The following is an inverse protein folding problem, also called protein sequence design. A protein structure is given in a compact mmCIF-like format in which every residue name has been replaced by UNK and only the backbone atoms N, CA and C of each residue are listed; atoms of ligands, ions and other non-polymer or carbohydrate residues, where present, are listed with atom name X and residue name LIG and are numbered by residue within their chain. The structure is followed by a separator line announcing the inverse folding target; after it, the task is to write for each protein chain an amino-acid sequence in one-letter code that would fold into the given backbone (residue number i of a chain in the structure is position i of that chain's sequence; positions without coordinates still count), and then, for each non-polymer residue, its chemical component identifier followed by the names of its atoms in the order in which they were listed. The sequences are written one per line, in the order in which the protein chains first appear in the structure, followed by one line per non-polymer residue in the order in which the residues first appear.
data_IF_042376083909
#
_entry.id   IF_042376083909
#
_cell.length_a   1.000
_cell.length_b   1.000
_cell.length_c   1.000
_cell.angle_alpha   90.00
_cell.angle_beta   90.00
_cell.angle_gamma   90.00
#
_symmetry.space_group_name_H-M   'P 1'
#
loop_
_entity.id
_entity.type
_entity.pdbx_description
1 polymer ?
#
# COMPACT_ATOMS: atom_id res chain seq x y z
N UNK A 1 13.01 13.42 -3.55
CA UNK A 1 13.04 12.47 -2.26
C UNK A 1 14.24 12.64 -1.54
N UNK A 2 14.14 12.94 -0.73
CA UNK A 2 15.78 13.86 0.45
C UNK A 2 16.42 13.05 0.22
N UNK A 3 17.75 13.02 0.85
CA UNK A 3 19.37 12.21 0.59
C UNK A 3 19.36 12.11 2.09
N UNK A 4 18.44 11.76 3.53
CA UNK A 4 18.66 11.46 4.76
C UNK A 4 18.29 10.28 5.12
N UNK A 5 17.29 9.40 4.32
CA UNK A 5 16.40 8.51 4.50
C UNK A 5 17.69 6.83 4.29
N UNK A 6 18.35 7.61 3.77
CA UNK A 6 19.28 6.34 3.53
C UNK A 6 20.75 6.08 4.35
N UNK A 7 20.35 5.98 5.73
CA UNK A 7 21.45 6.49 6.56
C UNK A 7 22.02 4.49 6.53
N UNK A 8 23.17 4.24 7.42
CA UNK A 8 23.91 2.75 7.51
C UNK A 8 22.45 1.79 7.83
N UNK A 9 21.45 1.78 9.00
CA UNK A 9 20.54 1.07 9.00
C UNK A 9 19.38 1.04 8.29
N UNK A 10 18.94 1.52 7.30
CA UNK A 10 18.06 1.00 6.30
C UNK A 10 17.73 -0.37 6.48
N UNK A 11 18.67 -0.69 5.95
CA UNK A 11 18.73 -2.43 5.46
C UNK A 11 17.92 -3.71 6.68
N UNK A 12 18.64 -2.90 7.83
CA UNK A 12 18.33 -3.58 9.44
C UNK A 12 17.56 -3.40 9.51
N UNK A 13 16.82 -2.45 9.20
CA UNK A 13 15.06 -1.69 9.61
C UNK A 13 14.51 -2.51 8.92
N UNK A 14 14.29 -2.35 7.33
CA UNK A 14 13.82 -3.42 6.64
C UNK A 14 13.66 -4.83 6.79
N UNK A 15 14.89 -5.29 6.90
CA UNK A 15 15.09 -7.15 7.67
C UNK A 15 13.96 -7.13 8.58
N UNK A 16 14.03 -6.21 9.60
CA UNK A 16 13.83 -6.88 11.12
C UNK A 16 11.87 -6.49 10.94
N UNK A 17 11.75 -5.63 10.06
CA UNK A 17 10.08 -5.66 9.36
C UNK A 17 9.66 -7.36 8.85
N UNK A 18 10.73 -7.28 7.85
CA UNK A 18 10.08 -8.63 7.00
C UNK A 18 10.12 -9.43 7.97
N UNK A 19 11.16 -9.69 8.42
CA UNK A 19 11.34 -11.03 9.85
C UNK A 19 9.99 -11.15 11.00
N UNK A 20 9.97 -10.00 10.87
CA UNK A 20 8.54 -9.90 12.33
C UNK A 20 6.61 -10.11 11.66
N UNK A 21 6.99 -10.03 10.62
CA UNK A 21 6.21 -9.71 9.37
C UNK A 21 5.69 -11.72 9.25
N UNK A 22 6.74 -12.44 8.87
CA UNK A 22 6.78 -13.78 8.34
C UNK A 22 6.63 -14.47 9.53
N UNK A 23 6.96 -14.05 10.69
CA UNK A 23 6.92 -14.90 12.17
C UNK A 23 5.57 -14.81 12.48
N UNK A 24 4.81 -13.50 12.14
CA UNK A 24 3.31 -13.42 12.56
C UNK A 24 2.51 -14.11 11.24
N UNK A 25 2.99 -14.37 10.45
CA UNK A 25 2.37 -15.57 9.21
C UNK A 25 2.61 -17.07 10.06
N UNK A 26 3.61 -17.11 10.40
CA UNK A 26 4.32 -18.75 10.64
C UNK A 26 3.49 -19.30 11.97
N UNK A 27 3.04 -18.28 12.92
CA UNK A 27 2.70 -18.61 14.00
C UNK A 27 0.82 -18.53 13.82
N UNK A 28 0.56 -18.29 12.25
CA UNK A 28 -0.96 -18.27 12.48
C UNK A 28 -1.75 -17.13 12.73
N UNK A 29 -1.08 -15.64 13.08
CA UNK A 29 -1.66 -14.57 13.28
C UNK A 29 -2.65 -14.44 12.07
N UNK A 30 -3.96 -13.68 12.55
CA UNK A 30 -4.68 -13.06 11.36
C UNK A 30 -4.04 -11.79 9.95
N UNK A 31 -4.74 -12.24 8.75
CA UNK A 31 -4.60 -11.61 8.31
C UNK A 31 -4.40 -9.74 8.25
N UNK A 32 -5.89 -9.25 9.48
CA UNK A 32 -5.79 -7.66 9.55
C UNK A 32 -5.06 -7.73 10.69
N UNK A 33 -4.54 -8.71 11.63
CA UNK A 33 -3.52 -7.97 12.43
C UNK A 33 -1.80 -8.28 11.83
N UNK A 34 -1.54 -8.79 10.35
CA UNK A 34 -0.64 -8.82 10.08
C UNK A 34 -0.39 -7.76 9.51
N UNK A 35 -1.13 -7.25 8.30
CA UNK A 35 -1.33 -6.22 7.80
C UNK A 35 -1.18 -4.65 8.24
N UNK A 36 -1.74 -4.61 9.51
CA UNK A 36 -1.99 -3.51 10.94
C UNK A 36 -1.10 -3.29 11.22
N UNK A 37 -0.04 -4.42 11.56
CA UNK A 37 1.50 -4.26 12.32
C UNK A 37 2.12 -3.66 11.00
N UNK A 38 1.70 -4.06 9.49
CA UNK A 38 3.21 -3.75 8.44
C UNK A 38 2.86 -2.77 7.98
N UNK A 39 1.62 -2.07 8.00
CA UNK A 39 1.58 -0.87 7.46
C UNK A 39 2.15 0.45 8.72
N UNK A 40 1.46 0.00 10.26
CA UNK A 40 2.03 1.11 11.19
C UNK A 40 3.32 1.51 10.87
N UNK A 41 4.38 -0.15 10.58
CA UNK A 41 5.77 0.06 11.14
C UNK A 41 6.00 0.33 10.12
N UNK A 42 5.74 0.75 8.70
CA UNK A 42 6.26 1.01 8.07
C UNK A 42 6.06 2.46 7.92
N UNK A 43 4.94 3.32 8.57
CA UNK A 43 4.61 4.33 8.96
C UNK A 43 5.85 4.70 9.98
N UNK A 44 6.17 3.98 10.51
CA UNK A 44 7.47 4.39 11.83
C UNK A 44 8.67 4.81 11.08
N UNK A 45 8.72 3.64 9.98
CA UNK A 45 10.05 3.79 9.09
C UNK A 45 10.28 4.93 8.41
N UNK A 46 9.47 5.73 7.66
CA UNK A 46 9.21 6.25 6.40
C UNK A 46 7.78 7.23 6.98
N UNK A 47 7.95 8.53 8.12
CA UNK A 47 6.89 9.19 8.11
C UNK A 47 5.96 10.10 7.29
N UNK A 48 6.94 10.19 5.92
CA UNK A 48 6.26 11.00 4.83
C UNK A 48 5.94 9.63 3.94
N UNK A 49 5.60 8.84 3.99
CA UNK A 49 5.07 7.31 3.26
C UNK A 49 3.78 7.10 3.91
N UNK A 50 2.72 7.23 3.28
CA UNK A 50 1.26 6.25 2.94
C UNK A 50 1.72 5.15 2.55
N UNK A 51 0.80 4.17 3.11
CA UNK A 51 0.65 2.46 3.13
C UNK A 51 -0.44 1.91 3.44
N UNK A 52 -0.93 0.68 2.57
CA UNK A 52 -2.18 0.13 2.35
C UNK A 52 -2.29 -0.56 1.77
N UNK A 53 -2.46 -1.76 2.41
CA UNK A 53 -2.51 -2.88 1.82
C UNK A 53 -3.99 -3.44 1.16
N UNK A 54 -4.44 -4.05 0.19
CA UNK A 54 -5.76 -4.36 -0.51
C UNK A 54 -5.95 -5.50 -0.99
N UNK A 55 -6.71 -5.94 -0.16
CA UNK A 55 -7.52 -7.92 -0.59
C UNK A 55 -8.02 -7.53 -1.97
N UNK A 56 -7.62 -8.73 -3.17
CA UNK A 56 -8.35 -8.89 -4.29
C UNK A 56 -9.81 -10.10 -3.73
N UNK A 57 -10.97 -10.46 -4.14
CA UNK A 57 -11.59 -11.28 -3.81
C UNK A 57 -12.04 -11.84 -5.25
N UNK A 58 -13.15 -13.78 -4.82
CA UNK A 58 -12.56 -14.15 -6.19
C UNK A 58 -13.72 -13.42 -7.28
N UNK A 59 -14.10 -12.33 -7.23
CA UNK A 59 -15.24 -11.76 -8.19
C UNK A 59 -13.96 -10.56 -8.67
N UNK A 60 -12.21 -10.35 -8.20
CA UNK A 60 -11.61 -9.48 -8.78
C UNK A 60 -11.88 -8.11 -8.38
N UNK A 61 -12.52 -7.52 -6.88
CA UNK A 61 -12.94 -6.36 -6.55
C UNK A 61 -11.63 -6.33 -5.23
N UNK A 62 -11.54 -4.69 -5.48
CA UNK A 62 -10.33 -4.37 -3.96
C UNK A 62 -11.28 -4.04 -2.83
N UNK A 63 -10.74 -4.67 -2.20
CA UNK A 63 -11.08 -4.58 -0.68
C UNK A 63 -9.83 -4.21 0.81
N UNK A 64 -9.84 -2.56 0.63
CA UNK A 64 -8.93 -2.28 1.46
C UNK A 64 -8.79 -2.90 2.87
N UNK A 65 -7.66 -3.27 3.41
CA UNK A 65 -7.43 -4.04 4.48
C UNK A 65 -6.90 -3.17 5.94
N UNK A 66 -7.60 -3.67 7.15
CA UNK A 66 -7.10 -2.82 8.33
C UNK A 66 -5.30 -2.54 8.22
N UNK A 67 -4.95 -1.22 8.89
CA UNK A 67 -3.76 -1.13 8.71
C UNK A 67 -3.69 0.65 8.20
N UNK A 68 -4.49 0.42 7.23
CA UNK A 68 -3.86 1.72 6.22
C UNK A 68 -3.87 2.90 6.99
N UNK A 69 -2.78 3.81 6.34
CA UNK A 69 -2.00 4.99 6.45
C UNK A 69 -3.14 5.99 6.20
N UNK A 70 -3.82 6.06 5.08
CA UNK A 70 -4.03 6.30 3.78
C UNK A 70 -5.56 6.84 4.34
N UNK A 71 -5.73 8.23 3.53
CA UNK A 71 -7.20 9.06 4.11
C UNK A 71 -8.34 7.67 4.06
N UNK A 72 -9.69 7.97 5.06
CA UNK A 72 -10.56 7.14 4.89
C UNK A 72 -11.61 7.06 3.76
N UNK A 73 -11.45 8.87 3.37
CA UNK A 73 -12.03 8.79 2.33
C UNK A 73 -11.43 8.29 1.11
N UNK A 74 -9.93 7.84 0.86
CA UNK A 74 -9.34 7.02 -0.28
C UNK A 74 -9.50 6.15 -0.06
N UNK A 75 -9.84 5.48 1.02
CA UNK A 75 -9.94 3.94 1.67
C UNK A 75 -11.53 3.96 0.84
N UNK A 76 -12.43 4.45 1.20
CA UNK A 76 -13.76 3.94 0.42
C UNK A 76 -13.75 3.95 -0.65
N UNK A 77 -13.17 5.22 -1.31
CA UNK A 77 -13.16 4.93 -3.42
C UNK A 77 -12.49 3.97 -3.71
N UNK A 78 -12.11 2.95 -2.82
CA UNK A 78 -11.23 1.77 -3.42
C UNK A 78 -12.11 0.72 -3.41
N UNK A 79 -12.73 0.94 -1.79
CA UNK A 79 -13.59 -0.42 -1.83
C UNK A 79 -15.07 -0.71 -3.03
N UNK A 80 -14.65 -2.30 -3.28
CA UNK A 80 -15.40 -2.67 -4.36
C UNK A 80 -15.25 -2.30 -5.94
N UNK A 81 -13.96 -1.85 -6.08
CA UNK A 81 -13.43 -1.45 -7.29
C UNK A 81 -12.97 -3.06 -8.06
N UNK A 82 -13.71 -2.61 -9.02
CA UNK A 82 -12.94 -4.24 -10.57
C UNK A 82 -11.98 -3.80 -10.26
N UNK A 83 -10.67 -4.87 -10.67
CA UNK A 83 -9.12 -5.09 -11.03
C UNK A 83 -9.45 -5.20 -12.96
N UNK A 84 -8.86 -4.65 -13.63
CA UNK A 84 -9.20 -4.95 -14.99
C UNK A 84 -8.01 -3.98 -15.91
N UNK A 85 -7.96 -4.59 -17.07
CA UNK A 85 -7.09 -3.29 -18.15
C UNK A 85 -7.82 -2.22 -18.29
N UNK A 86 -8.91 -1.42 -17.55
CA UNK A 86 -9.21 -0.73 -17.76
C UNK A 86 -8.63 0.67 -17.08
N UNK A 87 -8.73 1.86 -17.69
CA UNK A 87 -8.19 3.18 -16.90
C UNK A 87 -7.74 3.13 -15.55
N UNK A 88 -6.94 3.09 -14.79
CA UNK A 88 -7.11 3.20 -13.50
C UNK A 88 -5.51 2.68 -13.23
N UNK A 89 -4.50 3.53 -12.64
CA UNK A 89 -3.45 3.31 -12.15
C UNK A 89 -3.44 2.11 -11.12
N UNK A 90 -4.38 2.03 -10.27
CA UNK A 90 -4.64 0.46 -8.76
C UNK A 90 -4.26 -0.28 -9.69
N UNK A 91 -5.82 -0.30 -10.87
CA UNK A 91 -6.42 -1.39 -11.18
C UNK A 91 -6.20 -2.12 -12.08
N UNK A 92 -4.73 -1.45 -13.24
CA UNK A 92 -4.04 -2.07 -14.19
C UNK A 92 -3.06 -2.90 -13.25
N UNK A 93 -2.46 -2.48 -12.34
CA UNK A 93 -1.58 -2.62 -11.20
C UNK A 93 -1.76 -3.97 -10.40
N UNK A 94 -2.70 -3.94 -9.92
CA UNK A 94 -3.36 -5.41 -9.28
C UNK A 94 -3.88 -6.17 -10.31
N UNK A 95 -4.45 -5.92 -11.79
CA UNK A 95 -4.53 -6.83 -12.37
C UNK A 95 -2.62 -7.65 -13.39
N UNK A 96 -2.12 -6.72 -13.41
CA UNK A 96 -1.05 -7.56 -14.15
C UNK A 96 -0.28 -7.76 -13.01
N UNK A 97 -0.04 -8.38 -11.74
CA UNK A 97 0.54 -8.57 -11.15
C UNK A 97 2.31 -8.13 -10.53
N UNK A 98 2.47 -7.13 -11.25
CA UNK A 98 3.73 -6.23 -11.60
C UNK A 98 3.69 -5.28 -10.61
N UNK A 99 5.09 -5.01 -9.96
CA UNK A 99 5.23 -4.12 -8.92
C UNK A 99 5.16 -3.10 -9.93
N UNK A 100 4.75 -1.61 -9.72
CA UNK A 100 4.86 -0.77 -10.78
C UNK A 100 4.76 1.02 -9.77
N UNK A 101 6.01 1.45 -9.89
CA UNK A 101 5.66 3.06 -9.42
C UNK A 101 5.27 4.45 -10.64
N UNK A 102 4.75 5.54 -9.79
CA UNK A 102 4.65 6.53 -10.75
C UNK A 102 5.40 7.87 -9.69
N UNK A 103 5.70 8.53 -10.14
CA UNK A 103 6.57 9.47 -9.56
C UNK A 103 5.87 10.35 -9.32
N UNK A 104 5.06 10.71 -9.76
CA UNK A 104 4.08 11.71 -9.23
C UNK A 104 2.28 11.02 -9.94
N UNK A 105 1.76 11.08 -8.93
CA UNK A 105 0.03 10.49 -8.88
C UNK A 105 -0.43 11.39 -10.16
N UNK A 106 -0.51 12.64 -9.79
CA UNK A 106 -1.42 13.57 -10.32
C UNK A 106 -0.76 14.07 -11.56
N UNK A 107 0.31 13.69 -11.78
CA UNK A 107 0.41 13.91 -13.58
C UNK A 107 0.49 12.45 -14.62
N UNK A 108 0.62 11.51 -13.55
CA UNK A 108 1.10 10.35 -14.92
C UNK A 108 -0.52 9.80 -15.56
N UNK A 109 -0.20 9.74 -16.96
CA UNK A 109 -0.91 9.66 -17.72
C UNK A 109 -1.97 8.70 -17.50
N UNK A 110 -1.03 7.38 -16.61
CA UNK A 110 -2.12 6.24 -16.48
C UNK A 110 -3.21 6.88 -15.45
N UNK A 111 -4.20 6.91 -15.52
CA UNK A 111 -4.66 8.14 -14.29
C UNK A 111 -5.21 7.35 -13.20
N UNK A 112 -5.18 8.35 -12.26
CA UNK A 112 -5.57 8.15 -10.89
C UNK A 112 -6.29 9.71 -10.86
N UNK A 113 -7.70 9.00 -10.58
CA UNK A 113 -8.71 10.22 -10.34
C UNK A 113 -9.18 10.03 -9.44
N UNK A 114 -9.38 8.49 -8.35
CA UNK A 114 -10.47 8.57 -7.49
C UNK A 114 -10.14 8.96 -5.92
N UNK A 115 -9.00 9.72 -5.79
CA UNK A 115 -8.40 9.77 -4.17
C UNK A 115 -8.09 11.55 -4.84
N UNK A 116 -8.85 11.73 -3.54
CA UNK A 116 -8.59 13.44 -3.00
C UNK A 116 -7.22 13.77 -2.99
N UNK A 117 -6.45 14.47 -4.08
CA UNK A 117 -5.27 14.56 -3.49
C UNK A 117 -5.26 15.93 -2.45
N UNK A 118 -5.19 15.54 -1.09
CA UNK A 118 -5.14 16.69 0.03
C UNK A 118 -3.56 17.41 -0.32
N UNK A 119 -3.20 18.04 -1.21
CA UNK A 119 -1.94 18.63 -0.93
C UNK A 119 -2.61 20.29 -0.47
N UNK A 120 -1.90 19.99 1.11
CA UNK A 120 -2.00 21.74 1.17
C UNK A 120 -0.97 21.48 2.25
#
# INVERSE_FOLDING_TARGET
MPAGYWNADWRVNVLHLQNNILEMIAIGETLEATTDRLCRRIGKLLPDVRCSVLGVDSNGLLHPLQGSSLPNECMALLEGLMIGPADGLLRQWAYLGKAVAAKDIATDTRKWRQCPSNHN
#
